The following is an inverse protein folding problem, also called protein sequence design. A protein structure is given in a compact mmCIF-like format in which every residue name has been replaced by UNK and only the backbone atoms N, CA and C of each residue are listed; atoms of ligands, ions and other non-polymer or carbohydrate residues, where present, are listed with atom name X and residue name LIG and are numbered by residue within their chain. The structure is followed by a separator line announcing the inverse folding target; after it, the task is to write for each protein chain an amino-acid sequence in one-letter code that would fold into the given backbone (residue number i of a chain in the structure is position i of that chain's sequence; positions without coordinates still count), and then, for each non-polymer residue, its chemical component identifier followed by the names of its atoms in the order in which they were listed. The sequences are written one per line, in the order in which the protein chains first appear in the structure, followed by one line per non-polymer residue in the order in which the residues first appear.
data_IF_922392306450
#
_entry.id   IF_922392306450
#
_cell.length_a   1.000
_cell.length_b   1.000
_cell.length_c   1.000
_cell.angle_alpha   90.00
_cell.angle_beta   90.00
_cell.angle_gamma   90.00
#
_symmetry.space_group_name_H-M   'P 1'
#
loop_
_entity.id
_entity.type
_entity.pdbx_description
1 polymer ?
#
# COMPACT_ATOMS: atom_id res chain seq x y z
N UNK A 1 -25.68 -21.26 -12.74
CA UNK A 1 -24.66 -20.82 -11.52
C UNK A 1 -24.50 -19.27 -12.38
N UNK A 2 -24.52 -18.11 -11.76
CA UNK A 2 -24.51 -16.97 -11.88
C UNK A 2 -22.94 -16.45 -11.55
N UNK A 3 -22.05 -16.09 -12.44
CA UNK A 3 -20.52 -15.20 -12.05
C UNK A 3 -20.42 -14.43 -10.88
N UNK A 4 -20.83 -15.16 -9.93
CA UNK A 4 -20.79 -14.36 -8.49
C UNK A 4 -19.94 -13.08 -8.60
N UNK A 5 -18.57 -12.83 -9.56
CA UNK A 5 -17.97 -11.91 -9.29
C UNK A 5 -17.28 -11.48 -10.76
N UNK A 6 -17.56 -10.37 -11.53
CA UNK A 6 -17.30 -10.08 -12.34
C UNK A 6 -15.62 -9.79 -11.85
N UNK A 7 -14.41 -10.15 -12.61
CA UNK A 7 -13.11 -9.82 -12.27
C UNK A 7 -12.54 -10.38 -10.97
N UNK A 8 -13.07 -11.66 -10.79
CA UNK A 8 -12.78 -12.60 -9.54
C UNK A 8 -10.98 -12.51 -8.75
N UNK A 9 -9.97 -12.16 -9.91
CA UNK A 9 -8.80 -11.91 -9.36
C UNK A 9 -8.70 -10.42 -8.66
N UNK A 10 -9.16 -9.49 -9.38
CA UNK A 10 -9.22 -8.52 -8.59
C UNK A 10 -9.52 -8.44 -7.54
N UNK A 11 -11.14 -8.77 -6.88
CA UNK A 11 -11.82 -9.11 -5.92
C UNK A 11 -11.19 -9.65 -5.20
N UNK A 12 -10.32 -10.42 -4.90
CA UNK A 12 -9.77 -11.46 -4.02
C UNK A 12 -8.62 -10.87 -3.72
N UNK A 13 -7.47 -9.71 -4.25
CA UNK A 13 -6.49 -8.93 -3.98
C UNK A 13 -7.43 -8.06 -3.63
N UNK A 14 -8.20 -7.34 -3.82
CA UNK A 14 -8.65 -6.20 -3.12
C UNK A 14 -8.70 -6.68 -1.53
N UNK A 15 -9.98 -7.65 -1.32
CA UNK A 15 -10.28 -8.10 -0.29
C UNK A 15 -9.20 -8.74 0.62
N UNK A 16 -8.29 -9.09 0.63
CA UNK A 16 -7.32 -9.80 0.84
C UNK A 16 -6.30 -8.58 2.02
N UNK A 17 -5.78 -7.52 1.35
CA UNK A 17 -5.25 -6.25 1.38
C UNK A 17 -6.19 -5.06 2.74
N UNK A 18 -7.84 -5.01 2.21
CA UNK A 18 -8.54 -4.70 2.97
C UNK A 18 -8.91 -5.73 4.47
N UNK A 19 -9.07 -6.85 4.25
CA UNK A 19 -9.04 -7.51 5.52
C UNK A 19 -8.19 -7.42 6.56
N UNK A 20 -6.88 -7.82 5.91
CA UNK A 20 -5.18 -7.43 6.30
C UNK A 20 -5.31 -6.01 7.29
N UNK A 21 -5.79 -4.67 6.67
CA UNK A 21 -5.48 -3.79 7.39
C UNK A 21 -6.78 -3.40 7.99
N UNK A 22 -7.65 -3.95 8.27
CA UNK A 22 -8.56 -3.89 9.05
C UNK A 22 -8.20 -4.54 10.51
N UNK A 23 -7.61 -5.81 10.09
CA UNK A 23 -7.51 -6.80 11.22
C UNK A 23 -6.39 -6.32 11.89
N UNK A 24 -5.22 -5.80 11.37
CA UNK A 24 -4.11 -4.43 11.91
C UNK A 24 -4.17 -3.47 12.36
N UNK A 25 -5.80 -3.29 12.46
CA UNK A 25 -6.00 -1.32 12.96
C UNK A 25 -5.49 -0.50 12.26
N UNK A 26 -4.78 -0.59 10.89
CA UNK A 26 -4.48 0.34 10.15
C UNK A 26 -5.40 0.93 9.46
N UNK A 27 -6.99 0.43 9.02
CA UNK A 27 -7.85 1.38 8.41
C UNK A 27 -8.91 0.77 9.72
N UNK A 28 -9.52 2.23 10.42
CA UNK A 28 -10.62 2.12 11.23
C UNK A 28 -11.65 2.47 10.56
N UNK A 29 -12.28 2.97 9.35
CA UNK A 29 -13.10 2.85 8.36
C UNK A 29 -12.60 2.64 6.84
N UNK A 30 -13.57 3.76 6.18
CA UNK A 30 -13.31 2.98 4.92
C UNK A 30 -12.24 4.19 3.95
N UNK A 31 -11.76 5.38 5.18
CA UNK A 31 -10.44 5.46 4.23
C UNK A 31 -9.60 6.60 4.96
N UNK A 32 -10.17 6.15 6.89
CA UNK A 32 -9.68 6.40 7.94
C UNK A 32 -8.07 5.47 7.77
N UNK A 33 -7.13 6.66 8.21
CA UNK A 33 -5.88 5.60 8.04
C UNK A 33 -5.29 6.29 9.83
N UNK A 34 -5.00 5.26 10.59
CA UNK A 34 -4.38 5.15 11.69
C UNK A 34 -2.91 5.04 11.55
N UNK A 35 -2.28 6.28 11.42
CA UNK A 35 -0.80 6.20 11.30
C UNK A 35 0.32 5.82 12.89
N UNK A 36 -0.68 5.86 13.61
CA UNK A 36 -0.10 5.15 15.10
C UNK A 36 -0.07 3.63 14.97
N UNK A 37 -0.75 2.94 14.30
CA UNK A 37 -1.08 1.69 14.65
C UNK A 37 -0.29 0.98 13.51
N UNK A 38 -0.03 2.05 12.48
CA UNK A 38 1.15 1.71 11.24
C UNK A 38 2.43 1.78 11.95
N UNK A 39 2.80 2.80 13.14
CA UNK A 39 3.88 2.92 13.36
C UNK A 39 4.33 1.81 14.59
N UNK A 40 3.18 1.50 15.28
CA UNK A 40 3.51 0.67 16.36
C UNK A 40 3.61 -0.94 16.06
N UNK A 41 3.11 -0.91 14.43
CA UNK A 41 3.60 -2.33 14.04
C UNK A 41 4.85 -2.59 13.53
N UNK A 42 5.12 -1.75 13.45
CA UNK A 42 7.18 -1.36 12.90
C UNK A 42 8.04 -1.43 14.15
N UNK A 43 7.73 -1.48 15.00
CA UNK A 43 8.53 -0.80 16.22
C UNK A 43 9.28 -2.21 16.23
N UNK A 44 9.29 -3.29 15.98
CA UNK A 44 9.65 -4.64 15.65
C UNK A 44 11.33 -4.49 15.10
N UNK A 45 11.47 -3.69 14.41
CA UNK A 45 12.29 -2.67 13.28
C UNK A 45 13.46 -2.14 13.79
N UNK A 46 14.56 -1.88 13.19
CA UNK A 46 15.18 -0.62 13.86
C UNK A 46 14.82 0.50 12.77
N UNK A 47 15.70 1.61 13.78
CA UNK A 47 15.04 2.61 13.83
C UNK A 47 15.56 3.49 12.07
N UNK A 48 16.20 2.62 11.56
CA UNK A 48 16.59 3.06 9.95
C UNK A 48 15.27 2.92 9.03
N UNK A 49 14.57 1.47 9.55
CA UNK A 49 13.50 0.85 8.66
C UNK A 49 12.51 1.62 8.92
N UNK A 50 12.44 2.32 10.23
CA UNK A 50 11.18 2.84 10.93
C UNK A 50 11.16 4.19 10.57
N UNK A 51 12.21 4.72 10.01
CA UNK A 51 12.36 6.68 9.37
C UNK A 51 11.67 6.13 7.81
N UNK A 52 12.53 4.92 7.09
CA UNK A 52 12.17 4.80 5.80
C UNK A 52 10.69 4.37 5.61
N UNK A 53 9.45 3.62 6.44
CA UNK A 53 8.38 3.11 6.60
C UNK A 53 7.68 4.98 7.15
N UNK A 54 8.20 6.19 7.89
CA UNK A 54 7.41 7.25 8.35
C UNK A 54 7.43 7.86 7.28
N UNK A 55 8.19 8.09 6.07
CA UNK A 55 8.69 8.37 5.13
C UNK A 55 7.70 8.23 3.92
N UNK A 56 7.81 6.73 4.12
CA UNK A 56 6.65 5.85 2.88
C UNK A 56 5.30 6.46 2.92
N UNK A 57 4.67 6.48 4.28
CA UNK A 57 3.28 6.51 4.81
C UNK A 57 2.84 7.99 4.76
N UNK A 58 3.52 9.12 5.21
CA UNK A 58 3.82 10.60 5.12
C UNK A 58 3.25 10.94 3.50
N UNK A 59 4.13 10.38 2.79
CA UNK A 59 4.22 10.72 1.24
C UNK A 59 2.66 9.48 0.63
N UNK A 60 2.16 8.99 1.65
CA UNK A 60 1.41 8.55 0.71
C UNK A 60 0.30 9.14 1.37
N UNK A 61 -0.19 9.37 3.04
CA UNK A 61 -1.47 10.26 3.22
C UNK A 61 -1.71 11.61 2.31
N UNK A 62 -0.16 11.56 2.29
CA UNK A 62 0.03 12.92 1.42
C UNK A 62 -0.88 12.53 -0.38
N UNK A 63 -1.14 11.29 -0.59
CA UNK A 63 -1.73 10.97 -1.55
C UNK A 63 -2.81 10.27 -1.88
N UNK A 64 -3.74 10.75 -0.25
CA UNK A 64 -4.91 10.13 -0.15
C UNK A 64 -6.21 10.59 -1.28
N UNK A 65 -6.10 11.40 -1.33
CA UNK A 65 -7.80 12.06 -2.64
C UNK A 65 -7.40 11.34 -3.74
N UNK A 66 -5.80 11.80 -3.82
CA UNK A 66 -5.94 10.64 -5.57
C UNK A 66 -6.61 9.77 -5.35
N UNK A 67 -5.53 8.64 -4.22
CA UNK A 67 -6.16 6.99 -4.11
C UNK A 67 -7.30 7.05 -4.02
N UNK A 68 -8.53 8.17 -3.38
CA UNK A 68 -9.51 7.89 -3.23
C UNK A 68 -10.21 7.73 -4.57
N UNK A 69 -9.89 8.81 -5.69
CA UNK A 69 -10.21 9.27 -6.99
C UNK A 69 -10.25 7.66 -7.67
N UNK A 70 -8.96 7.31 -7.69
CA UNK A 70 -8.67 5.74 -8.15
C UNK A 70 -9.61 4.79 -8.15
N UNK A 71 -9.28 4.72 -6.70
CA UNK A 71 -10.16 3.47 -6.21
C UNK A 71 -11.71 3.65 -6.92
N UNK A 72 -12.64 5.19 -6.54
CA UNK A 72 -13.75 5.07 -7.47
C UNK A 72 -13.95 4.21 -8.47
N UNK A 73 -12.95 4.28 -9.21
CA UNK A 73 -12.93 3.50 -10.72
C UNK A 73 -12.95 2.31 -10.80
N UNK A 74 -12.84 1.46 -9.18
CA UNK A 74 -12.76 -0.04 -9.45
C UNK A 74 -14.18 -0.30 -8.75
N UNK A 75 -15.32 -1.67 -9.22
CA UNK A 75 -16.08 -1.98 -8.54
C UNK A 75 -15.90 -3.30 -8.10
N UNK A 76 -15.48 -3.69 -6.68
CA UNK A 76 -15.11 -4.51 -5.83
C UNK A 76 -15.78 -4.24 -4.42
N UNK A 77 -16.11 -5.91 -3.97
CA UNK A 77 -16.96 -6.36 -3.11
C UNK A 77 -16.32 -5.87 -1.78
N UNK A 78 -14.74 -5.75 -1.88
CA UNK A 78 -14.23 -4.99 -0.46
C UNK A 78 -14.07 -3.58 -1.31
N UNK A 79 -13.16 -2.42 0.26
CA UNK A 79 -12.36 -1.23 -0.14
C UNK A 79 -11.52 -1.36 -1.06
N UNK A 80 -11.58 -0.65 -2.38
CA UNK A 80 -10.12 -0.40 -3.12
C UNK A 80 -9.39 0.51 -2.56
N UNK A 81 -9.37 1.49 -1.62
CA UNK A 81 -8.72 2.09 -0.74
C UNK A 81 -7.41 1.67 -0.35
N UNK A 82 -8.04 0.02 0.57
CA UNK A 82 -6.95 -0.59 0.88
C UNK A 82 -5.96 -0.93 -0.04
N UNK A 83 -5.85 -1.66 -1.15
CA UNK A 83 -5.07 -2.01 -2.27
C UNK A 83 -4.05 -1.01 -2.67
N UNK A 84 -4.84 0.40 -2.74
CA UNK A 84 -4.15 1.23 -3.70
C UNK A 84 -3.06 2.77 -2.50
N UNK A 85 -3.39 2.20 -0.93
CA UNK A 85 -2.55 2.86 0.13
C UNK A 85 -1.68 1.37 -0.26
N UNK A 86 -1.66 0.52 -0.02
CA UNK A 86 -1.11 -0.52 0.40
C UNK A 86 0.25 -0.47 -0.87
N UNK A 87 0.03 -0.41 -2.25
CA UNK A 87 0.68 -0.13 -3.75
C UNK A 87 1.42 1.07 -3.18
N UNK A 88 0.75 2.30 -2.74
CA UNK A 88 1.22 3.71 -2.78
C UNK A 88 2.48 3.17 -1.63
N UNK A 89 2.39 2.22 -0.13
CA UNK A 89 3.42 2.45 0.81
C UNK A 89 4.25 1.23 0.32
N UNK A 90 4.22 0.43 -0.83
CA UNK A 90 4.93 -0.54 -1.37
C UNK A 90 5.83 0.23 -2.65
N UNK A 91 5.25 1.03 -2.75
CA UNK A 91 6.64 1.76 -3.79
C UNK A 91 7.14 3.07 -3.37
N UNK A 92 6.59 3.63 -1.98
CA UNK A 92 7.54 4.79 -1.32
C UNK A 92 8.04 4.01 -0.27
N UNK A 93 8.10 2.91 0.03
CA UNK A 93 8.87 1.88 0.79
C UNK A 93 10.48 1.68 -0.05
N UNK A 94 10.34 1.45 -1.19
CA UNK A 94 11.24 1.17 -2.22
C UNK A 94 12.26 2.20 -2.25
N UNK A 95 11.28 3.43 -3.01
CA UNK A 95 12.03 4.48 -3.03
C UNK A 95 12.92 5.15 -1.85
N UNK A 96 12.22 4.70 -0.64
CA UNK A 96 13.12 5.17 0.88
C UNK A 96 13.87 4.44 1.15
N UNK A 97 14.29 3.41 -0.03
CA UNK A 97 14.66 2.40 1.02
C UNK A 97 16.59 2.65 1.30
N UNK A 98 16.82 2.53 2.60
CA UNK A 98 18.24 2.66 2.68
C UNK A 98 19.24 1.97 2.36
N UNK A 99 20.66 2.55 1.73
CA UNK A 99 21.52 2.15 0.59
C UNK A 99 22.28 1.21 1.16
N UNK A 100 22.20 0.93 2.30
CA UNK A 100 22.71 -0.75 3.13
C UNK A 100 22.55 -1.32 2.94
N UNK A 101 20.61 -1.46 2.80
CA UNK A 101 19.65 -2.36 2.44
C UNK A 101 19.42 -2.98 1.18
N UNK A 102 19.58 -1.51 0.07
CA UNK A 102 19.46 -1.63 -1.57
C UNK A 102 20.08 -3.03 -2.25
N UNK A 103 19.58 -3.37 -2.89
CA UNK A 103 19.61 -4.31 -4.09
C UNK A 103 20.08 -3.42 -5.18
N UNK A 104 21.28 -3.24 -5.84
CA UNK A 104 21.45 -2.61 -6.92
C UNK A 104 21.12 -3.49 -8.64
N UNK A 105 19.99 -4.52 -8.18
CA UNK A 105 19.75 -5.31 -9.70
C UNK A 105 19.37 -4.08 -10.68
N UNK A 106 19.15 -4.73 -11.92
CA UNK A 106 18.35 -3.37 -12.94
C UNK A 106 17.31 -3.28 -13.00
N UNK A 107 16.41 -4.29 -11.83
CA UNK A 107 14.76 -4.06 -11.82
C UNK A 107 14.41 -3.43 -10.39
N UNK A 108 15.65 -3.50 -9.52
CA UNK A 108 15.18 -2.43 -8.40
C UNK A 108 15.91 -0.82 -8.84
N UNK A 109 16.52 -0.80 -9.76
CA UNK A 109 16.96 0.43 -9.55
C UNK A 109 16.21 1.31 -10.42
N UNK A 110 14.88 0.63 -11.70
CA UNK A 110 14.00 1.02 -12.32
C UNK A 110 12.86 1.50 -11.23
N UNK A 111 12.85 0.49 -10.43
CA UNK A 111 11.60 0.40 -9.32
C UNK A 111 12.17 1.92 -8.59
N UNK A 112 13.40 2.35 -7.92
CA UNK A 112 13.29 3.24 -7.64
C UNK A 112 13.67 4.87 -7.97
N UNK A 113 13.91 4.83 -9.55
CA UNK A 113 13.67 5.70 -10.43
C UNK A 113 12.34 6.11 -10.70
N UNK A 114 11.71 5.33 -10.19
CA UNK A 114 10.09 5.59 -10.18
C UNK A 114 9.05 5.00 -11.41
N UNK A 115 9.67 4.17 -11.93
CA UNK A 115 9.07 3.19 -12.98
C UNK A 115 7.92 2.75 -13.01
N UNK A 116 6.36 3.10 -13.07
CA UNK A 116 5.14 2.76 -13.03
C UNK A 116 5.35 0.92 -12.72
N UNK A 117 4.88 0.77 -11.27
CA UNK A 117 4.07 -0.59 -11.36
C UNK A 117 3.38 -0.94 -12.27
N UNK A 118 3.42 -2.60 -12.88
CA UNK A 118 2.76 -3.19 -13.64
C UNK A 118 1.63 -2.61 -13.34
N UNK A 119 0.39 -2.17 -14.06
CA UNK A 119 -1.42 -1.85 -13.40
C UNK A 119 -1.71 -2.91 -13.57
N UNK A 120 -2.23 -3.91 -12.42
CA UNK A 120 -3.04 -4.96 -12.43
C UNK A 120 -4.55 -4.45 -12.76
#
# INVERSE_FOLDING_TARGET
MDAKYPDAPLDSAVCAIDCTYREMGILTGEDEINEEMISANHEVYDATYQEAIAKAVGACVAKKAKMLEEAAMFKTECNPFALKFHGCIALESMRHCPEERWDSSPLCEKVRAGATPCMV
#
